data_IF_839711277302
#
_entry.id   IF_839711277302
#
_cell.length_a   1.000
_cell.length_b   1.000
_cell.length_c   1.000
_cell.angle_alpha   90.00
_cell.angle_beta   90.00
_cell.angle_gamma   90.00
#
_symmetry.space_group_name_H-M   'P 1'
#
loop_
_entity.id
_entity.type
_entity.pdbx_description
1 polymer ?
#
# COMPACT_ATOMS: atom_id res chain seq x y z
N UNK A 1 0.94 6.85 1.26
CA UNK A 1 0.42 7.01 -0.46
C UNK A 1 0.00 5.34 -0.98
N UNK A 2 -0.45 5.66 -1.87
CA UNK A 2 -1.48 4.92 -2.60
C UNK A 2 -0.73 4.73 -4.44
N UNK A 3 -1.24 3.61 -4.57
CA UNK A 3 -0.72 3.45 -6.12
C UNK A 3 -1.45 3.94 -6.96
N UNK A 4 -0.96 4.47 -7.97
CA UNK A 4 -2.32 4.89 -9.21
C UNK A 4 -3.38 3.75 -9.64
N UNK A 5 -3.65 2.74 -8.99
CA UNK A 5 -4.51 1.86 -9.79
C UNK A 5 -6.21 2.18 -9.87
N UNK A 6 -7.06 1.25 -10.94
CA UNK A 6 -7.82 2.00 -11.01
C UNK A 6 -9.09 2.32 -10.25
N UNK A 7 -9.43 1.39 -9.06
CA UNK A 7 -10.26 1.73 -7.85
C UNK A 7 -9.88 2.82 -7.46
N UNK A 8 -8.31 3.69 -6.93
CA UNK A 8 -7.33 5.00 -6.10
C UNK A 8 -7.73 6.43 -7.15
N UNK A 9 -7.81 5.68 -8.56
CA UNK A 9 -8.22 7.30 -9.51
C UNK A 9 -9.74 7.34 -10.17
N UNK A 10 -10.40 6.66 -9.15
CA UNK A 10 -11.76 7.06 -9.95
C UNK A 10 -12.70 8.79 -9.02
N UNK A 11 -13.44 8.80 -10.08
CA UNK A 11 -13.89 10.47 -9.80
C UNK A 11 -14.51 10.84 -8.33
N UNK A 12 -14.99 10.00 -7.49
CA UNK A 12 -15.12 10.13 -6.52
C UNK A 12 -14.02 10.25 -5.43
N UNK A 13 -13.04 9.54 -5.62
CA UNK A 13 -11.94 9.07 -4.98
C UNK A 13 -10.72 10.70 -5.14
N UNK A 14 -11.20 10.96 -6.39
CA UNK A 14 -10.06 12.09 -6.78
C UNK A 14 -10.67 13.57 -6.27
N UNK A 15 -12.22 13.33 -6.13
CA UNK A 15 -12.84 14.61 -5.12
C UNK A 15 -12.46 14.49 -3.80
N UNK A 16 -12.61 13.11 -3.49
CA UNK A 16 -12.23 13.64 -1.83
C UNK A 16 -10.80 13.57 -1.14
N UNK A 17 -9.95 13.57 -2.21
CA UNK A 17 -8.55 13.36 -1.93
C UNK A 17 -8.30 15.22 -1.71
N UNK A 18 -8.72 16.11 -2.47
CA UNK A 18 -7.69 17.22 -2.55
C UNK A 18 -9.26 17.97 -1.08
N UNK A 19 -10.04 17.46 -1.22
CA UNK A 19 -10.98 18.02 -0.18
C UNK A 19 -10.48 17.92 1.54
N UNK A 20 -10.16 16.55 1.45
CA UNK A 20 -9.30 15.83 2.68
C UNK A 20 -7.94 16.61 3.18
N UNK A 21 -7.07 16.34 2.00
CA UNK A 21 -5.54 16.48 2.21
C UNK A 21 -4.93 17.95 2.00
N UNK A 22 -6.08 18.79 0.82
CA UNK A 22 -5.52 19.80 -0.11
C UNK A 22 -4.37 19.40 -1.53
N UNK A 23 -4.89 20.20 -2.62
CA UNK A 23 -4.88 19.26 -3.84
C UNK A 23 -3.39 18.89 -4.35
N UNK A 24 -2.24 20.29 -3.89
CA UNK A 24 -1.09 20.37 -3.60
C UNK A 24 -0.04 18.93 -2.80
N UNK A 25 -0.82 18.16 -2.28
CA UNK A 25 -0.72 17.38 -1.26
C UNK A 25 -1.06 16.11 -2.01
N UNK A 26 -1.92 16.16 -2.71
CA UNK A 26 -2.16 14.73 -3.46
C UNK A 26 -1.27 14.08 -4.15
N UNK A 27 -0.69 13.24 -4.35
CA UNK A 27 0.64 12.24 -5.12
C UNK A 27 -0.78 11.29 -5.96
N UNK A 28 -1.02 11.96 -7.14
CA UNK A 28 -2.18 10.79 -7.81
C UNK A 28 -2.05 11.16 -9.36
N UNK A 29 -2.41 10.09 -10.60
CA UNK A 29 -2.72 10.35 -11.17
C UNK A 29 -4.00 11.07 -11.58
N UNK A 30 -3.73 12.30 -12.55
CA UNK A 30 -4.54 13.40 -12.93
C UNK A 30 -4.40 14.49 -11.75
N UNK A 31 -3.61 14.77 -11.29
CA UNK A 31 -3.29 16.07 -10.24
C UNK A 31 -1.79 16.22 -10.75
N UNK A 32 -1.60 17.49 -10.45
CA UNK A 32 -0.12 18.72 -10.28
C UNK A 32 1.24 17.44 -9.86
N UNK A 33 1.18 17.20 -8.93
CA UNK A 33 2.07 15.76 -8.12
C UNK A 33 1.40 14.38 -9.03
N UNK A 34 1.84 13.96 -9.96
CA UNK A 34 1.51 13.35 -11.15
C UNK A 34 2.35 11.64 -10.34
N UNK A 35 1.63 10.60 -9.99
CA UNK A 35 2.30 9.20 -9.35
C UNK A 35 2.87 8.38 -10.46
N UNK A 36 3.84 8.11 -11.02
CA UNK A 36 4.38 7.47 -12.09
C UNK A 36 3.59 6.40 -11.97
N UNK A 37 3.46 5.71 -12.99
CA UNK A 37 3.05 4.29 -13.88
C UNK A 37 4.05 3.17 -13.19
N UNK A 38 3.74 2.32 -12.68
CA UNK A 38 4.23 0.85 -12.35
C UNK A 38 5.62 1.24 -11.48
N UNK A 39 5.28 2.14 -10.65
CA UNK A 39 6.74 2.34 -9.79
C UNK A 39 6.12 1.83 -8.47
N UNK A 40 6.31 0.26 -8.05
CA UNK A 40 6.44 0.11 -6.76
C UNK A 40 7.45 0.09 -5.81
N UNK A 41 8.78 0.63 -6.56
CA UNK A 41 9.94 0.54 -5.80
C UNK A 41 9.83 2.33 -5.20
N UNK A 42 9.36 2.97 -5.70
CA UNK A 42 8.26 4.07 -4.66
C UNK A 42 7.60 4.23 -3.46
N UNK A 43 6.75 3.32 -3.66
CA UNK A 43 5.90 2.78 -2.60
C UNK A 43 6.44 1.79 -1.19
N UNK A 44 6.67 2.53 -0.02
CA UNK A 44 7.43 2.08 1.04
C UNK A 44 6.52 0.84 1.64
N UNK A 45 4.85 0.41 1.52
CA UNK A 45 4.41 -0.86 1.35
C UNK A 45 4.86 -1.68 0.92
N UNK A 46 5.38 -1.46 -0.75
CA UNK A 46 5.60 -2.44 -1.94
C UNK A 46 7.18 -3.14 -1.94
N UNK A 47 8.20 -1.55 -1.46
CA UNK A 47 9.08 -2.07 -1.62
C UNK A 47 10.10 -2.64 -0.20
N UNK A 48 9.65 -2.26 1.20
CA UNK A 48 10.00 -2.94 1.93
C UNK A 48 9.10 -3.41 3.00
N UNK A 49 7.80 -3.04 3.46
CA UNK A 49 6.78 -3.77 4.05
C UNK A 49 6.24 -5.22 3.46
N UNK A 50 5.57 -4.95 2.17
CA UNK A 50 5.59 -6.54 1.35
C UNK A 50 6.63 -7.39 1.34
N UNK A 51 7.68 -6.93 1.44
CA UNK A 51 9.17 -7.71 0.64
C UNK A 51 9.58 -8.40 1.79
N UNK A 52 9.67 -7.47 3.44
CA UNK A 52 10.28 -8.15 4.57
C UNK A 52 8.87 -8.92 4.78
N UNK A 53 7.35 -9.04 4.80
CA UNK A 53 6.55 -9.66 5.33
C UNK A 53 6.50 -11.06 4.87
N UNK A 54 6.75 -10.83 3.40
CA UNK A 54 6.70 -12.38 2.56
C UNK A 54 7.96 -13.05 2.99
N UNK A 55 9.38 -12.66 3.29
CA UNK A 55 10.23 -13.46 3.59
C UNK A 55 9.98 -14.24 4.81
N UNK A 56 9.36 -13.66 5.87
CA UNK A 56 8.95 -14.03 7.28
C UNK A 56 7.96 -14.99 7.09
N UNK A 57 6.67 -14.39 6.77
CA UNK A 57 5.35 -14.97 6.39
C UNK A 57 5.37 -16.71 5.97
N UNK A 58 5.76 -16.73 4.63
CA UNK A 58 6.42 -17.92 3.73
C UNK A 58 7.43 -18.84 4.15
N UNK A 59 8.11 -18.74 5.47
CA UNK A 59 8.97 -19.70 6.34
C UNK A 59 7.94 -20.44 6.68
N UNK A 60 6.97 -20.19 7.11
CA UNK A 60 5.43 -21.04 7.74
C UNK A 60 4.87 -21.49 6.77
N UNK A 61 4.58 -22.65 6.73
CA UNK A 61 3.02 -23.36 6.22
C UNK A 61 1.58 -22.86 6.71
N UNK A 62 0.85 -22.28 6.29
CA UNK A 62 -0.23 -21.91 6.70
C UNK A 62 -1.37 -22.69 6.22
N UNK A 63 -2.22 -23.54 6.91
CA UNK A 63 -3.22 -24.33 7.06
C UNK A 63 -4.53 -23.50 6.58
N UNK A 64 -4.76 -22.35 7.03
CA UNK A 64 -6.08 -21.71 6.66
C UNK A 64 -5.74 -20.53 6.52
N UNK A 65 -6.81 -19.38 5.86
CA UNK A 65 -6.44 -17.79 5.67
C UNK A 65 -6.67 -17.34 7.26
N UNK A 66 -6.97 -18.09 8.46
CA UNK A 66 -7.13 -17.65 9.30
C UNK A 66 -5.46 -17.63 10.24
N UNK A 67 -5.00 -18.67 9.99
CA UNK A 67 -3.45 -19.24 10.46
C UNK A 67 -2.66 -17.96 9.74
N UNK A 68 -2.47 -17.34 8.02
CA UNK A 68 -1.99 -16.37 7.68
C UNK A 68 -1.97 -15.30 8.14
N UNK A 69 -3.53 -14.99 8.33
CA UNK A 69 -4.08 -13.38 8.85
C UNK A 69 -3.23 -13.37 10.19
N UNK A 70 -3.46 -14.72 11.30
CA UNK A 70 -2.34 -14.73 12.20
C UNK A 70 -1.26 -14.47 12.27
N UNK A 71 -0.49 -15.46 11.34
CA UNK A 71 1.02 -15.05 10.80
C UNK A 71 1.15 -13.66 10.19
N UNK A 72 0.32 -12.83 9.62
CA UNK A 72 1.09 -11.74 9.48
C UNK A 72 0.70 -10.36 10.58
N UNK A 73 0.01 -10.36 11.09
CA UNK A 73 -0.37 -9.70 12.14
C UNK A 73 0.75 -9.44 13.24
N UNK A 74 1.17 -11.28 13.22
CA UNK A 74 2.17 -10.93 14.46
C UNK A 74 3.70 -10.66 13.58
N UNK A 75 3.69 -11.18 12.32
CA UNK A 75 5.27 -10.43 12.00
C UNK A 75 4.88 -8.80 11.54
N UNK A 76 4.00 -8.18 11.51
CA UNK A 76 4.06 -6.62 10.99
C UNK A 76 4.46 -5.58 12.26
N UNK A 77 4.37 -6.80 13.69
CA UNK A 77 4.81 -5.70 14.85
C UNK A 77 6.24 -5.73 15.17
N UNK A 78 6.93 -7.08 14.35
CA UNK A 78 8.22 -7.12 14.40
C UNK A 78 8.61 -6.02 13.48
N UNK A 79 8.16 -5.57 12.03
CA UNK A 79 9.02 -4.82 11.01
C UNK A 79 8.39 -3.14 11.29
N UNK A 80 7.02 -2.88 12.24
CA UNK A 80 6.67 -1.68 12.45
C UNK A 80 7.84 -1.33 13.85
N UNK A 81 8.50 -0.80 14.09
CA UNK A 81 9.04 -0.48 15.34
C UNK A 81 8.86 0.91 15.44
#
# INVERSE_FOLDING_TARGET
MQDGAPPHIVKPVNKLLPDDFGADRVISRGFENTWPLHSPELNTRDFYLWAHLKDMVYTERHASVADLKSSISRHVRCVIK
#
